data_IF_140552473072
#
_entry.id   IF_140552473072
#
_cell.length_a   1.000
_cell.length_b   1.000
_cell.length_c   1.000
_cell.angle_alpha   90.00
_cell.angle_beta   90.00
_cell.angle_gamma   90.00
#
_symmetry.space_group_name_H-M   'P 1'
#
loop_
_entity.id
_entity.type
_entity.pdbx_description
1 polymer ?
#
# COMPACT_ATOMS: atom_id res chain seq x y z
N UNK A 1 -16.56 17.40 -35.90
CA UNK A 1 -15.73 16.65 -35.68
C UNK A 1 -15.91 14.73 -35.73
N UNK A 2 -15.67 14.17 -36.97
CA UNK A 2 -16.25 13.10 -36.94
C UNK A 2 -15.44 11.61 -35.78
N UNK A 3 -15.82 11.51 -34.58
CA UNK A 3 -15.41 10.60 -33.84
C UNK A 3 -15.65 9.64 -34.70
N UNK A 4 -14.11 8.89 -35.51
CA UNK A 4 -13.90 7.91 -36.39
C UNK A 4 -14.04 6.34 -34.92
N UNK A 5 -15.40 5.54 -35.46
CA UNK A 5 -15.65 4.54 -34.73
C UNK A 5 -14.50 3.57 -34.74
N UNK A 6 -13.90 3.47 -34.06
CA UNK A 6 -12.53 2.97 -33.72
C UNK A 6 -13.26 1.33 -33.70
N UNK A 7 -13.40 0.43 -34.15
CA UNK A 7 -13.34 -0.93 -33.94
C UNK A 7 -12.49 -1.33 -32.60
N UNK A 8 -13.59 -1.00 -31.09
CA UNK A 8 -13.16 -1.44 -30.00
C UNK A 8 -12.70 -2.65 -29.70
N UNK A 9 -13.32 -3.73 -30.61
CA UNK A 9 -12.71 -5.42 -30.83
C UNK A 9 -11.27 -5.57 -31.36
N UNK A 10 -10.86 -4.13 -32.23
CA UNK A 10 -9.41 -4.82 -32.71
C UNK A 10 -8.67 -4.05 -32.01
N UNK A 11 -8.60 -2.88 -31.19
CA UNK A 11 -7.96 -2.17 -29.71
C UNK A 11 -8.15 -3.09 -28.85
N UNK A 12 -8.44 -3.85 -28.47
CA UNK A 12 -8.43 -5.08 -27.08
C UNK A 12 -7.44 -5.88 -27.77
N UNK A 13 -6.87 -6.60 -28.85
CA UNK A 13 -6.24 -6.99 -29.17
C UNK A 13 -5.07 -6.97 -28.99
N UNK A 14 -4.61 -5.29 -28.68
CA UNK A 14 -3.06 -4.60 -29.04
C UNK A 14 -2.58 -4.28 -27.26
N UNK A 15 -3.77 -4.88 -26.19
CA UNK A 15 -3.57 -5.02 -24.96
C UNK A 15 -2.53 -6.02 -24.40
N UNK A 16 -1.40 -5.60 -23.77
CA UNK A 16 -0.71 -6.87 -22.76
C UNK A 16 -0.98 -7.71 -21.79
N UNK A 17 -2.00 -8.35 -22.04
CA UNK A 17 -2.87 -9.37 -21.35
C UNK A 17 -1.59 -9.83 -20.88
N UNK A 18 -0.63 -10.92 -21.15
CA UNK A 18 -0.04 -11.35 -20.45
C UNK A 18 0.86 -10.98 -19.15
N UNK A 19 1.01 -9.58 -19.60
CA UNK A 19 2.00 -8.66 -18.69
C UNK A 19 0.60 -8.76 -17.54
N UNK A 20 -0.57 -8.14 -17.50
CA UNK A 20 -1.90 -8.07 -17.14
C UNK A 20 -2.30 -9.28 -15.81
N UNK A 21 -2.54 -10.25 -16.84
CA UNK A 21 -2.81 -11.39 -16.15
C UNK A 21 -1.43 -11.99 -14.88
N UNK A 22 -0.11 -11.69 -15.45
CA UNK A 22 1.09 -12.39 -14.53
C UNK A 22 1.43 -11.30 -13.59
N UNK A 23 0.59 -10.00 -13.46
CA UNK A 23 0.87 -9.03 -12.48
C UNK A 23 -0.37 -9.31 -11.76
N UNK A 24 -1.17 -9.55 -11.64
CA UNK A 24 -2.89 -10.14 -11.01
C UNK A 24 -2.27 -11.45 -10.49
N UNK A 25 -1.56 -12.51 -10.95
CA UNK A 25 -1.38 -13.50 -10.61
C UNK A 25 -0.36 -13.55 -9.49
N UNK A 26 0.44 -12.24 -9.44
CA UNK A 26 1.40 -12.15 -8.70
C UNK A 26 0.84 -11.24 -7.17
N UNK A 27 -0.40 -10.45 -7.38
CA UNK A 27 -0.73 -10.09 -6.08
C UNK A 27 -1.90 -10.80 -5.66
N UNK A 28 -2.10 -11.95 -5.67
CA UNK A 28 -3.18 -13.12 -5.63
C UNK A 28 -2.44 -13.69 -4.67
N UNK A 29 -0.78 -13.68 -4.23
CA UNK A 29 -0.33 -14.67 -3.35
C UNK A 29 -0.28 -13.62 -1.52
N UNK A 30 -0.36 -11.93 -1.76
CA UNK A 30 -0.73 -12.08 -0.26
C UNK A 30 -2.17 -11.53 -0.12
N UNK A 31 -3.24 -11.39 -1.14
CA UNK A 31 -4.45 -12.15 -0.97
C UNK A 31 -5.07 -13.57 -0.10
N UNK A 32 -4.12 -14.30 -1.06
CA UNK A 32 -4.36 -15.59 -0.40
C UNK A 32 -3.63 -15.55 1.13
N UNK A 33 -2.76 -15.10 1.22
CA UNK A 33 -2.09 -15.31 2.85
C UNK A 33 -3.35 -14.71 4.06
N UNK A 34 -3.66 -13.15 3.67
CA UNK A 34 -4.15 -12.47 4.07
C UNK A 34 -5.65 -13.41 4.56
N UNK A 35 -6.42 -13.83 3.40
CA UNK A 35 -7.42 -14.51 3.86
C UNK A 35 -7.35 -15.87 4.89
N UNK A 36 -6.04 -16.47 4.85
CA UNK A 36 -5.73 -17.81 5.37
C UNK A 36 -5.60 -16.95 7.13
N UNK A 37 -4.66 -15.65 7.08
CA UNK A 37 -4.59 -15.26 8.16
C UNK A 37 -5.38 -14.83 9.12
N UNK A 38 -6.46 -14.16 8.34
CA UNK A 38 -7.82 -14.27 8.63
C UNK A 38 -9.24 -14.86 9.29
N UNK A 39 -9.11 -15.90 8.51
CA UNK A 39 -9.72 -16.96 9.10
C UNK A 39 -9.18 -17.78 10.40
N UNK A 40 -7.40 -18.06 10.37
CA UNK A 40 -6.76 -18.33 11.67
C UNK A 40 -6.55 -17.43 12.55
N UNK A 41 -7.21 -16.22 13.20
CA UNK A 41 -7.57 -14.90 13.73
C UNK A 41 -9.08 -15.40 14.22
N UNK A 42 -10.09 -15.20 13.19
CA UNK A 42 -11.36 -15.91 13.86
C UNK A 42 -11.48 -17.37 14.54
N UNK A 43 -10.84 -17.98 13.92
CA UNK A 43 -10.85 -19.45 14.68
C UNK A 43 -10.16 -19.41 15.89
N UNK A 44 -8.92 -19.19 16.00
CA UNK A 44 -8.15 -19.23 17.39
C UNK A 44 -8.08 -18.25 18.30
N UNK A 45 -8.71 -17.15 18.26
CA UNK A 45 -8.46 -15.70 19.05
C UNK A 45 -9.91 -15.20 19.01
N UNK A 46 -10.09 -14.36 18.14
CA UNK A 46 -11.85 -13.84 18.09
C UNK A 46 -11.70 -12.89 17.25
N UNK A 47 -13.05 -12.51 16.98
CA UNK A 47 -13.51 -11.17 16.45
C UNK A 47 -13.11 -10.00 16.65
N UNK A 48 -12.55 -9.81 18.22
CA UNK A 48 -12.33 -8.16 19.21
C UNK A 48 -10.37 -8.35 18.57
N UNK A 49 -10.24 -9.66 18.04
CA UNK A 49 -8.55 -9.22 17.19
C UNK A 49 -8.36 -8.92 16.26
N UNK A 50 -9.75 -8.24 15.13
CA UNK A 50 -9.78 -7.91 14.02
C UNK A 50 -9.65 -6.02 14.62
N UNK A 51 -10.28 -6.13 15.74
CA UNK A 51 -10.37 -4.39 16.34
C UNK A 51 -8.93 -3.41 16.64
N UNK A 52 -7.85 -4.59 17.28
CA UNK A 52 -6.41 -4.01 17.84
C UNK A 52 -6.14 -4.08 16.23
N UNK A 53 -6.07 -5.03 15.15
CA UNK A 53 -5.09 -4.77 14.05
C UNK A 53 -5.83 -3.64 13.34
N UNK A 54 -7.17 -3.41 13.02
CA UNK A 54 -7.64 -2.25 12.40
C UNK A 54 -7.64 -0.74 13.31
N UNK A 55 -7.34 -1.05 14.14
CA UNK A 55 -7.07 0.22 15.19
C UNK A 55 -5.55 0.65 14.90
N UNK A 56 -4.41 -0.43 14.75
CA UNK A 56 -3.16 -0.13 14.55
C UNK A 56 -2.65 0.60 12.58
N UNK A 57 -3.83 0.38 11.72
CA UNK A 57 -4.00 1.42 10.40
C UNK A 57 -3.34 2.39 9.83
N UNK A 58 -3.03 3.10 11.42
CA UNK A 58 -2.37 5.05 11.26
C UNK A 58 -0.54 4.42 11.26
N UNK A 59 -0.04 3.16 12.24
CA UNK A 59 1.11 2.79 11.75
C UNK A 59 1.45 2.38 10.89
N UNK A 60 0.87 1.68 9.87
CA UNK A 60 0.93 1.27 8.86
C UNK A 60 1.38 2.24 7.80
N UNK A 61 0.51 3.16 7.60
CA UNK A 61 0.15 4.37 7.05
C UNK A 61 1.60 5.49 7.43
N UNK A 62 2.37 5.25 8.34
CA UNK A 62 3.59 6.14 9.04
C UNK A 62 4.81 5.53 8.37
N UNK A 63 4.53 4.28 8.23
CA UNK A 63 5.90 3.12 8.31
C UNK A 63 5.88 3.47 6.51
N UNK A 64 4.86 3.87 5.84
CA UNK A 64 4.27 4.00 4.86
C UNK A 64 5.05 4.94 4.00
N UNK A 65 4.68 5.95 5.15
CA UNK A 65 5.71 7.87 4.59
C UNK A 65 6.83 7.31 4.84
N UNK A 66 7.49 6.85 5.65
CA UNK A 66 8.76 6.94 6.02
C UNK A 66 9.62 5.94 4.81
N UNK A 67 9.20 4.48 4.29
CA UNK A 67 9.46 3.99 3.09
C UNK A 67 9.55 4.77 2.22
N UNK A 68 8.56 5.92 1.91
CA UNK A 68 8.51 6.80 0.87
C UNK A 68 9.57 7.70 1.30
N UNK A 69 10.22 8.12 2.11
CA UNK A 69 11.53 9.24 2.25
C UNK A 69 12.91 8.00 2.03
N UNK A 70 12.58 7.28 2.60
CA UNK A 70 14.34 6.24 2.81
C UNK A 70 14.17 5.30 1.47
N UNK A 71 13.63 4.82 1.05
CA UNK A 71 13.51 3.83 -0.25
C UNK A 71 12.99 4.15 -1.68
N UNK A 72 12.07 4.64 -1.52
CA UNK A 72 11.44 5.21 -2.94
C UNK A 72 12.37 6.30 -3.93
N UNK A 73 13.10 6.74 -2.90
CA UNK A 73 14.15 7.67 -3.89
C UNK A 73 15.60 6.22 -4.15
N UNK A 74 15.59 5.16 -3.91
CA UNK A 74 17.08 4.49 -4.17
C UNK A 74 16.85 3.93 -5.36
N UNK A 75 15.64 3.92 -5.88
CA UNK A 75 15.29 3.32 -7.41
C UNK A 75 16.02 4.14 -8.42
N UNK A 76 15.96 5.62 -8.19
CA UNK A 76 16.57 6.81 -8.93
C UNK A 76 18.04 6.42 -8.82
N UNK A 77 18.85 7.06 -7.71
CA UNK A 77 19.88 6.94 -7.28
C UNK A 77 20.82 5.82 -7.66
N UNK A 78 20.51 4.57 -7.47
CA UNK A 78 21.12 3.27 -7.60
C UNK A 78 20.86 2.93 -8.97
N UNK A 79 20.56 3.13 -9.56
CA UNK A 79 19.95 2.91 -11.53
C UNK A 79 20.93 4.12 -12.07
N UNK A 80 21.08 5.08 -11.86
CA UNK A 80 22.35 5.79 -11.94
C UNK A 80 23.77 4.98 -11.66
N UNK A 81 24.05 4.85 -10.79
CA UNK A 81 25.20 4.23 -10.34
C UNK A 81 25.35 3.01 -11.10
N UNK A 82 24.84 2.19 -11.23
CA UNK A 82 24.58 0.71 -11.52
C UNK A 82 25.17 0.53 -12.93
N UNK A 83 24.76 1.67 -13.42
CA UNK A 83 25.12 2.27 -15.02
C UNK A 83 26.78 2.32 -15.22
N UNK A 84 27.66 3.44 -14.50
CA UNK A 84 28.41 3.44 -14.10
C UNK A 84 29.65 2.33 -13.89
N UNK A 85 29.67 1.89 -13.41
CA UNK A 85 30.52 0.72 -12.39
C UNK A 85 29.97 -0.10 -11.44
N UNK A 86 29.99 -1.44 -11.68
CA UNK A 86 29.51 -2.47 -10.56
C UNK A 86 30.51 -2.30 -9.24
N UNK A 87 31.37 -2.51 -9.20
CA UNK A 87 32.39 -2.16 -7.76
C UNK A 87 31.50 -1.04 -7.16
N UNK A 88 31.44 0.18 -7.55
CA UNK A 88 31.04 1.51 -7.08
C UNK A 88 29.81 1.17 -6.51
N UNK A 89 28.61 0.21 -7.61
CA UNK A 89 27.54 0.13 -6.97
C UNK A 89 27.38 -0.60 -5.69
N UNK A 90 27.96 -1.57 -6.05
CA UNK A 90 28.39 -2.85 -4.68
C UNK A 90 28.44 -1.92 -3.30
N UNK A 91 29.33 -1.25 -3.23
CA UNK A 91 30.10 -0.02 -2.23
C UNK A 91 29.07 0.89 -1.83
N UNK A 92 27.82 1.46 -2.55
CA UNK A 92 26.69 2.46 -2.67
C UNK A 92 25.74 1.65 -1.66
N UNK A 93 25.64 0.32 -2.38
CA UNK A 93 23.80 -1.18 -2.34
C UNK A 93 24.69 -1.13 -0.36
N UNK A 94 25.92 -1.33 0.01
CA UNK A 94 26.06 -1.76 1.49
C UNK A 94 26.04 -0.14 2.36
N UNK A 95 26.71 1.27 2.04
CA UNK A 95 26.99 2.39 2.91
C UNK A 95 24.91 2.48 3.27
N UNK A 96 24.34 2.67 1.80
CA UNK A 96 23.11 3.16 1.77
C UNK A 96 22.13 2.30 2.41
N UNK A 97 22.18 0.93 2.54
CA UNK A 97 21.65 -0.17 3.22
C UNK A 97 21.72 0.08 4.92
N UNK A 98 22.96 0.99 5.26
CA UNK A 98 23.08 0.74 6.78
C UNK A 98 22.12 2.49 6.77
N UNK A 99 22.68 3.55 5.88
CA UNK A 99 22.36 4.57 6.92
C UNK A 99 20.62 4.93 6.53
N UNK A 100 19.99 3.45 5.75
CA UNK A 100 18.61 3.34 5.52
C UNK A 100 17.99 2.47 6.98
N UNK A 101 19.04 1.77 7.41
CA UNK A 101 18.64 0.56 8.10
C UNK A 101 19.13 1.95 9.65
N UNK A 102 19.91 2.57 10.09
CA UNK A 102 19.75 3.18 11.20
C UNK A 102 18.76 4.62 11.32
N UNK A 103 18.65 4.86 10.04
CA UNK A 103 17.55 6.92 9.90
C UNK A 103 16.34 5.68 10.57
N UNK A 104 15.63 4.32 9.80
CA UNK A 104 14.42 4.03 9.86
C UNK A 104 14.38 3.40 11.37
N UNK A 105 15.30 2.71 11.82
CA UNK A 105 15.59 2.11 13.53
C UNK A 105 15.08 3.57 14.64
N UNK A 106 16.11 4.58 14.30
CA UNK A 106 15.82 5.72 14.78
C UNK A 106 14.50 6.06 15.11
N UNK A 107 13.81 6.50 14.24
CA UNK A 107 12.48 6.38 13.42
C UNK A 107 11.67 5.53 14.50
N UNK A 108 11.53 4.58 14.16
CA UNK A 108 10.86 3.30 15.06
C UNK A 108 11.37 3.31 16.77
N UNK A 109 12.44 3.50 17.08
CA UNK A 109 12.38 3.97 18.62
C UNK A 109 11.97 5.34 18.81
N UNK A 110 11.68 6.21 18.46
CA UNK A 110 10.72 6.94 18.55
C UNK A 110 9.18 6.57 18.90
N UNK A 111 8.95 5.82 17.86
CA UNK A 111 7.77 4.79 18.00
C UNK A 111 7.29 4.56 19.61
N UNK A 112 8.62 3.27 20.00
CA UNK A 112 8.46 3.04 20.92
C UNK A 112 7.99 3.82 22.00
N UNK A 113 9.15 4.83 21.82
CA UNK A 113 9.23 5.84 23.18
C UNK A 113 7.52 6.43 23.19
N UNK A 114 7.30 7.30 22.23
CA UNK A 114 5.69 8.01 22.06
C UNK A 114 4.61 6.83 21.91
N UNK A 115 4.53 5.49 21.47
CA UNK A 115 3.44 4.92 20.98
C UNK A 115 2.24 5.01 22.22
N UNK A 116 2.37 4.78 23.34
CA UNK A 116 0.95 5.06 24.20
C UNK A 116 0.32 6.20 24.13
N UNK A 117 1.12 7.37 23.68
CA UNK A 117 0.76 8.91 23.57
C UNK A 117 -0.61 8.83 22.25
N UNK A 118 0.71 8.03 21.07
CA UNK A 118 -0.22 7.58 19.85
C UNK A 118 -1.44 7.02 19.84
N UNK A 119 -1.34 5.84 20.38
CA UNK A 119 -2.60 4.80 20.75
C UNK A 119 -3.53 5.97 21.37
N UNK A 120 -3.56 6.72 22.45
CA UNK A 120 -4.22 7.36 22.98
C UNK A 120 -4.83 8.40 21.93
N UNK A 121 -3.72 9.07 21.46
CA UNK A 121 -4.57 9.94 20.96
C UNK A 121 -5.72 9.81 19.39
N UNK A 122 -5.14 8.74 19.13
CA UNK A 122 -6.12 7.41 17.90
C UNK A 122 -7.52 7.57 18.48
N UNK A 123 -7.49 7.57 19.60
CA UNK A 123 -9.64 6.86 19.91
C UNK A 123 -9.03 5.46 20.27
N UNK A 124 -8.69 4.74 21.21
CA UNK A 124 -8.90 3.84 21.80
C UNK A 124 -9.51 3.94 22.91
N UNK A 125 -10.84 4.27 22.88
CA UNK A 125 -11.54 3.85 24.19
C UNK A 125 -12.12 2.39 23.79
N UNK A 126 -12.10 1.45 25.48
CA UNK A 126 -12.79 0.69 25.40
C UNK A 126 -11.91 -0.28 24.75
N UNK A 127 -10.87 -0.06 24.62
CA UNK A 127 -9.75 -1.87 24.62
C UNK A 127 -9.23 -1.63 25.94
N UNK A 128 -8.18 -2.86 25.94
CA UNK A 128 -7.32 -3.15 26.27
C UNK A 128 -6.12 -2.49 26.01
N UNK A 129 -5.32 -1.42 26.49
CA UNK A 129 -4.76 -0.36 25.76
C UNK A 129 -3.17 -1.30 26.24
N UNK A 130 -3.21 -2.30 26.89
CA UNK A 130 -1.82 -2.77 27.62
C UNK A 130 -1.81 -3.63 26.47
N UNK A 131 -2.59 -4.50 25.40
CA UNK A 131 -2.86 -5.50 24.34
C UNK A 131 -2.18 -4.96 22.85
N UNK A 132 -2.76 -3.64 22.71
CA UNK A 132 -2.79 -2.58 21.63
C UNK A 132 -1.01 -2.32 21.51
N UNK A 133 -0.40 -1.70 22.88
CA UNK A 133 0.69 -1.74 22.97
C UNK A 133 1.65 -2.72 23.05
N UNK A 134 1.56 -3.30 23.32
CA UNK A 134 2.01 -4.71 23.18
C UNK A 134 2.20 -5.15 21.94
N UNK A 135 1.25 -5.49 20.77
CA UNK A 135 1.21 -5.24 19.35
C UNK A 135 1.95 -4.54 19.08
N UNK A 136 1.75 -3.13 19.14
CA UNK A 136 2.40 -2.12 18.69
C UNK A 136 4.25 -2.38 18.64
N UNK A 137 4.89 -2.50 19.58
CA UNK A 137 5.92 -2.76 20.73
C UNK A 137 6.26 -4.07 19.32
N UNK A 138 5.79 -5.07 19.27
CA UNK A 138 6.77 -6.20 18.42
C UNK A 138 6.37 -5.70 17.06
N UNK A 139 5.35 -5.41 16.61
CA UNK A 139 5.45 -4.68 15.04
C UNK A 139 6.43 -3.83 14.62
N UNK A 140 6.86 -3.37 15.94
CA UNK A 140 7.63 -1.98 15.38
C UNK A 140 9.21 -2.86 15.49
N UNK A 141 9.03 -3.83 16.02
CA UNK A 141 10.18 -4.76 15.71
C UNK A 141 10.28 -5.37 14.32
N UNK A 142 9.39 -6.02 13.79
CA UNK A 142 9.04 -6.66 13.17
C UNK A 142 9.36 -5.53 11.64
N UNK A 143 8.99 -4.23 11.73
CA UNK A 143 8.99 -3.38 10.17
C UNK A 143 10.83 -2.94 10.89
N UNK A 144 11.58 -2.59 11.81
CA UNK A 144 13.26 -2.91 11.63
C UNK A 144 13.60 -4.01 11.22
N UNK A 145 13.41 -4.84 11.28
CA UNK A 145 14.02 -6.47 10.41
C UNK A 145 13.35 -6.24 9.52
N UNK A 146 12.22 -5.75 8.67
CA UNK A 146 11.74 -5.36 7.20
C UNK A 146 12.44 -4.73 6.50
N UNK A 147 12.89 -3.87 7.00
CA UNK A 147 13.88 -2.63 5.99
C UNK A 147 14.39 -3.18 4.98
N UNK A 148 15.13 -4.03 5.80
CA UNK A 148 16.24 -4.51 5.17
C UNK A 148 15.82 -5.58 3.59
N UNK A 149 14.48 -6.24 3.76
CA UNK A 149 13.99 -6.70 2.82
C UNK A 149 13.47 -5.80 1.88
N UNK A 150 12.48 -4.33 2.45
CA UNK A 150 12.41 -3.70 1.15
C UNK A 150 13.45 -3.18 0.52
N UNK A 151 14.70 -2.77 1.35
CA UNK A 151 15.53 -2.22 0.81
C UNK A 151 16.22 -3.34 -0.51
N UNK A 152 16.25 -4.16 -0.28
CA UNK A 152 16.81 -5.57 -0.87
C UNK A 152 16.15 -5.67 -2.62
N UNK A 153 14.82 -5.80 -2.30
CA UNK A 153 13.90 -6.08 -3.39
C UNK A 153 13.94 -4.26 -4.38
N UNK A 154 13.87 -3.47 -4.05
CA UNK A 154 14.77 -1.71 -4.75
C UNK A 154 15.82 -2.13 -5.28
N UNK A 155 17.26 -3.06 -4.60
CA UNK A 155 18.13 -3.69 -5.50
C UNK A 155 17.77 -4.50 -6.72
N UNK A 156 17.18 -5.26 -6.16
CA UNK A 156 17.43 -6.48 -7.33
C UNK A 156 16.32 -5.75 -8.27
N UNK A 157 15.12 -5.02 -8.60
CA UNK A 157 14.51 -4.20 -9.47
C UNK A 157 15.71 -3.29 -9.53
N UNK A 158 16.91 -2.61 -9.59
CA UNK A 158 17.92 -2.12 -10.42
C UNK A 158 18.50 -2.67 -10.73
N UNK A 159 19.41 -3.94 -10.73
CA UNK A 159 20.27 -4.71 -11.13
C UNK A 159 19.18 -5.65 -12.56
N UNK A 160 17.85 -5.57 -12.56
CA UNK A 160 16.82 -6.30 -13.71
C UNK A 160 16.65 -7.29 -13.22
N UNK A 161 16.73 -7.81 -11.91
CA UNK A 161 16.28 -9.04 -11.22
C UNK A 161 14.94 -8.85 -10.25
N UNK A 162 14.31 -8.45 -11.34
CA UNK A 162 12.71 -7.94 -10.35
C UNK A 162 12.12 -9.54 -10.28
N UNK A 163 12.78 -10.35 -10.57
CA UNK A 163 12.02 -11.98 -10.98
C UNK A 163 12.54 -12.38 -9.07
N UNK A 164 13.34 -12.26 -8.84
CA UNK A 164 13.71 -12.45 -7.56
C UNK A 164 12.78 -11.66 -6.61
N UNK A 165 12.44 -10.62 -6.53
CA UNK A 165 11.45 -9.57 -5.58
C UNK A 165 10.66 -10.99 -5.88
N UNK A 166 10.02 -10.76 -6.71
CA UNK A 166 8.51 -11.91 -6.95
C UNK A 166 8.57 -13.29 -6.23
N UNK A 167 9.66 -13.79 -6.76
CA UNK A 167 9.79 -15.31 -5.82
C UNK A 167 9.96 -15.01 -4.20
N UNK A 168 10.58 -13.53 -3.87
CA UNK A 168 10.46 -13.68 -2.72
C UNK A 168 9.19 -13.32 -1.90
N UNK A 169 8.69 -12.70 -2.58
CA UNK A 169 7.10 -12.07 -2.37
C UNK A 169 6.27 -13.67 -2.29
N UNK A 170 5.89 -14.33 -2.94
CA UNK A 170 5.01 -15.45 -2.92
C UNK A 170 5.85 -16.45 -1.78
N UNK A 171 7.28 -16.22 -1.48
CA UNK A 171 8.08 -17.40 -0.40
C UNK A 171 7.29 -16.60 0.89
N UNK A 172 7.49 -15.14 0.90
CA UNK A 172 7.43 -14.24 2.49
C UNK A 172 5.69 -15.09 2.88
N UNK A 173 4.28 -14.49 1.67
CA UNK A 173 3.52 -14.92 1.78
C UNK A 173 3.21 -16.41 2.38
N UNK A 174 3.74 -17.73 1.82
CA UNK A 174 3.79 -19.13 2.67
C UNK A 174 4.49 -19.04 3.32
N UNK A 175 5.49 -18.67 4.16
CA UNK A 175 5.99 -18.65 5.23
C UNK A 175 5.40 -18.11 6.21
N UNK A 176 5.12 -16.67 5.98
CA UNK A 176 3.87 -16.36 7.31
C UNK A 176 2.76 -16.97 7.33
N UNK A 177 2.03 -18.28 6.03
CA UNK A 177 1.20 -19.11 7.01
C UNK A 177 1.65 -19.85 7.83
N UNK A 178 3.03 -20.75 7.33
CA UNK A 178 3.39 -21.60 7.92
C UNK A 178 3.50 -20.93 9.52
N UNK A 179 4.10 -19.79 9.72
CA UNK A 179 4.61 -19.33 11.41
C UNK A 179 2.90 -18.66 11.83
N UNK A 180 2.01 -18.08 10.96
CA UNK A 180 0.54 -18.34 11.39
C UNK A 180 -0.43 -19.29 12.37
N UNK A 181 0.34 -20.23 11.74
CA UNK A 181 -0.37 -21.40 12.24
C UNK A 181 0.00 -21.95 13.80
N UNK A 182 1.45 -21.46 13.76
CA UNK A 182 2.12 -22.19 14.96
C UNK A 182 1.58 -20.98 15.74
N UNK A 183 2.03 -19.52 15.46
CA UNK A 183 1.89 -18.22 16.62
C UNK A 183 0.81 -17.84 16.90
N UNK A 184 -0.54 -17.89 15.88
CA UNK A 184 -1.51 -17.31 16.42
C UNK A 184 -2.01 -18.23 17.88
N UNK A 185 -2.31 -19.81 17.36
CA UNK A 185 -2.38 -20.42 18.53
C UNK A 185 -2.73 -20.03 19.98
N UNK A 186 -0.95 -20.10 19.76
CA UNK A 186 -0.32 -19.81 21.34
C UNK A 186 -0.14 -18.15 21.71
N UNK A 187 -0.42 -17.67 20.90
CA UNK A 187 0.34 -16.21 21.28
C UNK A 187 -0.90 -15.38 21.30
N UNK A 188 -2.26 -15.63 20.65
CA UNK A 188 -3.39 -14.94 20.40
C UNK A 188 -2.72 -13.91 18.77
N UNK A 189 -3.51 -12.39 19.19
CA UNK A 189 -3.17 -11.48 18.22
C UNK A 189 -1.52 -11.22 18.03
N UNK A 190 -0.92 -11.33 19.06
CA UNK A 190 0.42 -10.99 19.17
C UNK A 190 1.36 -12.12 18.66
N UNK A 191 0.04 -13.00 17.92
CA UNK A 191 1.19 -14.38 16.80
C UNK A 191 1.55 -13.63 15.43
N UNK A 192 0.64 -12.79 14.96
CA UNK A 192 1.29 -12.22 14.07
C UNK A 192 2.10 -11.42 14.15
N UNK A 193 2.61 -10.80 14.76
CA UNK A 193 3.71 -9.45 15.05
C UNK A 193 4.73 -10.47 15.13
N UNK A 194 4.72 -11.54 15.81
CA UNK A 194 6.06 -13.03 16.14
C UNK A 194 6.25 -13.41 14.50
N UNK A 195 4.91 -13.64 14.25
CA UNK A 195 5.26 -14.30 12.69
C UNK A 195 6.12 -13.23 11.53
N UNK A 196 5.43 -12.17 11.78
CA UNK A 196 6.21 -11.03 10.79
C UNK A 196 7.77 -10.62 11.29
N UNK A 197 8.12 -10.47 12.38
CA UNK A 197 9.29 -10.46 13.43
C UNK A 197 10.26 -11.29 12.62
N UNK A 198 9.72 -12.87 12.96
CA UNK A 198 10.46 -14.10 12.48
C UNK A 198 11.00 -13.73 11.19
N UNK A 199 9.82 -13.74 10.00
CA UNK A 199 9.19 -13.70 8.42
C UNK A 199 10.65 -12.44 7.85
N UNK A 200 10.40 -11.69 8.14
CA UNK A 200 10.95 -10.61 8.02
C UNK A 200 12.53 -10.73 8.48
N UNK A 201 12.73 -10.92 9.68
CA UNK A 201 14.75 -11.38 10.00
C UNK A 201 15.30 -12.66 8.82
N UNK A 202 14.52 -13.56 8.62
CA UNK A 202 14.99 -14.92 7.94
C UNK A 202 14.80 -13.76 6.17
N UNK A 203 14.30 -13.31 5.64
CA UNK A 203 13.55 -13.12 4.22
C UNK A 203 15.08 -11.58 4.02
N UNK A 204 15.10 -10.78 5.45
CA UNK A 204 16.26 -9.89 5.65
C UNK A 204 17.45 -10.66 5.18
N UNK A 205 17.72 -11.46 5.80
CA UNK A 205 19.22 -12.43 5.82
C UNK A 205 19.55 -12.99 4.44
N UNK A 206 18.41 -13.96 3.96
CA UNK A 206 18.42 -14.21 2.82
C UNK A 206 18.64 -13.17 1.71
N UNK A 207 18.30 -11.97 1.62
CA UNK A 207 18.21 -11.14 0.53
C UNK A 207 20.05 -10.45 0.82
N UNK A 208 20.30 -10.42 1.76
CA UNK A 208 21.61 -9.83 2.22
C UNK A 208 22.57 -11.13 1.55
N UNK A 209 22.38 -12.39 1.94
CA UNK A 209 23.42 -13.45 1.59
C UNK A 209 22.62 -13.96 -0.26
N UNK A 210 22.35 -13.61 -0.49
CA UNK A 210 22.04 -13.08 -2.71
C UNK A 210 22.90 -12.12 -2.97
N UNK A 211 22.65 -10.89 -2.64
CA UNK A 211 22.99 -9.88 -2.53
C UNK A 211 24.42 -9.81 -2.62
N UNK A 212 25.06 -10.29 -1.71
CA UNK A 212 26.84 -10.34 -1.53
C UNK A 212 27.35 -12.12 -2.90
N UNK A 213 26.30 -12.95 -2.59
CA UNK A 213 26.82 -13.72 -3.29
C UNK A 213 27.04 -13.50 -5.10
N UNK A 214 26.19 -12.82 -5.40
CA UNK A 214 25.69 -12.07 -6.65
C UNK A 214 26.73 -11.15 -6.74
N UNK A 215 27.74 -10.69 -6.11
CA UNK A 215 28.47 -9.49 -6.19
C UNK A 215 27.65 -8.36 -6.54
N UNK A 216 26.70 -7.84 -5.71
CA UNK A 216 25.69 -6.74 -5.76
C UNK A 216 26.19 -6.27 -4.57
N UNK A 217 26.26 -6.43 -3.59
CA UNK A 217 26.97 -5.88 -1.93
C UNK A 217 28.08 -6.37 -1.89
N UNK A 218 29.12 -5.49 -1.32
CA UNK A 218 30.44 -5.47 -0.52
C UNK A 218 30.59 -4.48 0.86
N UNK A 219 31.11 -5.50 1.25
CA UNK A 219 31.90 -5.06 3.05
C UNK A 219 32.76 -3.78 2.75
N UNK A 220 32.24 -2.34 2.36
CA UNK A 220 33.60 -1.39 2.17
C UNK A 220 32.76 -0.17 3.11
N UNK A 221 33.72 -0.28 4.33
CA UNK A 221 33.35 1.25 5.07
C UNK A 221 34.23 2.34 4.40
N UNK A 222 35.51 2.31 4.34
CA UNK A 222 36.35 2.98 3.71
C UNK A 222 36.42 3.65 2.53
N UNK A 223 35.64 3.51 1.77
CA UNK A 223 35.49 4.38 0.36
C UNK A 223 34.85 5.71 0.62
N UNK A 224 35.79 6.38 0.45
CA UNK A 224 34.25 7.75 0.43
C UNK A 224 33.56 8.31 -0.38
N UNK A 225 31.91 7.80 -0.10
CA UNK A 225 30.84 8.12 -1.02
C UNK A 225 30.87 9.38 -1.50
N UNK A 226 30.23 9.63 -2.41
CA UNK A 226 29.85 11.23 -3.19
C UNK A 226 28.92 11.84 -2.37
N UNK A 227 29.14 12.78 -2.29
CA UNK A 227 28.17 13.77 -1.06
C UNK A 227 27.07 13.89 -2.30
N UNK A 228 27.17 14.16 -3.32
CA UNK A 228 26.05 14.15 -4.39
C UNK A 228 25.45 13.53 -4.75
N UNK A 229 25.82 11.87 -3.92
CA UNK A 229 25.06 11.16 -4.31
C UNK A 229 23.48 11.15 -3.06
N UNK A 230 24.43 11.06 -2.16
CA UNK A 230 23.54 11.33 -0.94
C UNK A 230 22.44 12.83 -0.72
N UNK A 231 22.98 13.74 -1.16
CA UNK A 231 22.20 15.41 -1.36
C UNK A 231 20.88 14.46 -2.73
N UNK A 232 21.29 13.61 -3.48
CA UNK A 232 20.13 13.49 -4.39
C UNK A 232 19.49 12.58 -3.61
N UNK A 233 19.65 12.02 -3.42
CA UNK A 233 19.13 11.13 -1.85
C UNK A 233 17.56 11.51 -1.39
N UNK A 234 18.52 12.50 -0.54
CA UNK A 234 17.55 12.91 0.23
C UNK A 234 16.80 13.85 -0.29
N UNK A 235 16.96 14.49 -1.34
CA UNK A 235 16.29 15.51 -2.18
C UNK A 235 15.04 15.04 -2.65
N UNK A 236 15.24 14.05 -3.93
CA UNK A 236 14.15 12.87 -3.76
C UNK A 236 12.94 12.49 -2.52
N UNK A 237 13.50 11.88 -2.08
CA UNK A 237 13.34 11.51 -0.80
C UNK A 237 12.35 12.83 0.16
N UNK A 238 12.59 13.54 0.16
CA UNK A 238 12.17 14.59 0.62
C UNK A 238 10.81 14.82 0.01
N UNK A 239 10.77 14.89 -1.50
CA UNK A 239 9.73 15.04 -2.38
C UNK A 239 8.47 13.68 -2.18
N UNK A 240 9.18 13.05 -2.40
CA UNK A 240 8.48 11.74 -2.49
C UNK A 240 7.53 11.43 -1.01
N UNK A 241 8.79 11.42 0.18
CA UNK A 241 7.84 11.37 0.98
C UNK A 241 6.79 12.10 1.74
N UNK A 242 7.07 13.68 1.55
CA UNK A 242 6.23 14.94 1.61
C UNK A 242 5.33 14.60 1.47
N UNK A 243 4.84 14.02 -0.19
CA UNK A 243 3.58 13.77 -0.67
C UNK A 243 2.61 12.66 -0.37
N UNK A 244 3.54 11.38 -0.12
CA UNK A 244 2.92 10.31 1.27
C UNK A 244 2.70 10.93 2.39
N UNK A 245 3.20 11.62 3.07
CA UNK A 245 3.24 11.92 4.55
C UNK A 245 1.77 12.95 4.49
N UNK A 246 1.58 13.90 3.26
CA UNK A 246 0.00 14.69 3.12
C UNK A 246 -1.31 13.57 3.31
N UNK A 247 -1.08 12.69 2.34
CA UNK A 247 -2.12 11.61 1.84
C UNK A 247 -2.82 10.51 3.24
N UNK A 248 -1.17 10.13 3.87
CA UNK A 248 -1.53 9.46 4.92
C UNK A 248 -1.75 10.32 6.36
N UNK A 249 -1.39 10.96 6.57
CA UNK A 249 -1.71 12.15 7.67
C UNK A 249 -3.40 12.17 7.75
N UNK A 250 -3.94 12.73 6.73
CA UNK A 250 -5.37 13.12 6.11
C UNK A 250 -6.33 12.08 6.21
N UNK A 251 -6.03 11.02 5.75
CA UNK A 251 -6.04 9.28 5.61
C UNK A 251 -6.21 8.95 7.64
N UNK A 252 -5.09 8.61 7.89
CA UNK A 252 -5.38 8.74 9.56
C UNK A 252 -6.17 9.51 10.60
N UNK A 253 -6.23 10.72 10.26
CA UNK A 253 -6.63 11.87 11.06
C UNK A 253 -8.24 11.07 10.62
N UNK A 254 -8.83 11.83 9.56
CA UNK A 254 -9.92 11.87 8.70
C UNK A 254 -10.78 9.95 8.28
N UNK A 255 -9.88 9.16 8.47
CA UNK A 255 -10.94 8.20 8.21
C UNK A 255 -10.53 7.29 9.14
N UNK A 256 -8.94 6.75 9.79
CA UNK A 256 -8.27 5.96 10.61
C UNK A 256 -9.27 6.23 11.97
N UNK A 257 -9.24 7.33 12.35
CA UNK A 257 -9.01 7.94 13.85
C UNK A 257 -10.92 8.00 14.13
N UNK A 258 -11.61 8.24 12.95
CA UNK A 258 -13.11 8.46 12.66
C UNK A 258 -13.79 7.25 13.02
N UNK A 259 -12.89 6.52 12.27
CA UNK A 259 -13.81 4.80 12.65
C UNK A 259 -13.61 4.32 13.92
N UNK A 260 -12.00 4.99 14.24
CA UNK A 260 -11.48 3.92 15.50
C UNK A 260 -12.50 5.07 16.69
N UNK A 261 -13.63 6.42 16.74
CA UNK A 261 -14.25 6.76 17.15
C UNK A 261 -15.76 6.01 17.28
N UNK A 262 -15.93 5.20 16.04
CA UNK A 262 -17.19 4.40 16.27
C UNK A 262 -17.16 3.31 16.27
N UNK A 263 -15.99 2.55 16.93
CA UNK A 263 -15.66 1.51 17.23
C UNK A 263 -16.07 0.43 16.22
N UNK A 264 -15.78 0.64 14.78
CA UNK A 264 -16.22 0.27 13.52
C UNK A 264 -14.75 -0.27 12.76
N UNK A 265 -13.57 -0.23 13.74
CA UNK A 265 -12.52 -0.43 12.86
C UNK A 265 -12.59 -2.26 12.58
N UNK A 266 -12.42 -2.62 13.51
CA UNK A 266 -12.13 -4.32 12.71
C UNK A 266 -13.03 -4.55 11.26
N UNK A 267 -14.16 -4.29 11.38
CA UNK A 267 -15.23 -4.20 10.33
C UNK A 267 -14.54 -3.62 9.31
N UNK A 268 -14.71 -2.21 9.39
CA UNK A 268 -14.12 -1.42 8.43
C UNK A 268 -12.59 -1.95 7.77
N UNK A 269 -12.06 -2.23 8.66
CA UNK A 269 -10.54 -2.76 8.20
C UNK A 269 -10.51 -3.82 7.21
N UNK A 270 -11.32 -5.33 7.99
CA UNK A 270 -11.43 -6.58 7.00
C UNK A 270 -12.27 -6.12 5.89
N UNK A 271 -13.81 -5.22 5.74
CA UNK A 271 -14.46 -4.46 4.75
C UNK A 271 -12.94 -4.23 3.68
N UNK A 272 -12.36 -3.11 3.64
CA UNK A 272 -11.41 -2.99 2.95
C UNK A 272 -10.13 -3.42 2.48
N UNK A 273 -9.49 -4.25 3.41
CA UNK A 273 -8.78 -5.26 2.60
C UNK A 273 -9.29 -6.70 1.53
N UNK A 274 -10.51 -6.83 1.84
CA UNK A 274 -11.43 -7.38 1.00
C UNK A 274 -11.58 -6.43 -0.81
N UNK A 275 -11.72 -5.21 -0.44
CA UNK A 275 -11.71 -4.54 -1.53
C UNK A 275 -10.00 -4.24 -2.22
N UNK A 276 -9.38 -3.80 -1.50
CA UNK A 276 -7.59 -3.63 -1.99
C UNK A 276 -7.20 -4.74 -2.17
N UNK A 277 -7.32 -6.20 -1.44
CA UNK A 277 -6.90 -7.33 -2.00
C UNK A 277 -7.16 -8.45 -2.23
N UNK A 278 -8.90 -7.76 -3.34
CA UNK A 278 -9.03 -9.01 -4.48
C UNK A 278 -9.97 -7.74 -5.03
N UNK A 279 -10.60 -7.04 -4.67
CA UNK A 279 -11.46 -6.01 -6.07
C UNK A 279 -10.52 -5.44 -6.78
N UNK A 280 -9.71 -4.69 -6.25
CA UNK A 280 -8.60 -3.71 -6.98
C UNK A 280 -7.39 -4.59 -7.47
N UNK A 281 -7.32 -5.67 -7.31
CA UNK A 281 -6.17 -6.67 -8.12
C UNK A 281 -5.97 -5.80 -9.63
N UNK A 282 -7.30 -6.58 -9.92
CA UNK A 282 -7.27 -5.74 -11.57
C UNK A 282 -6.81 -4.48 -11.83
N UNK A 283 -7.32 -3.49 -11.56
CA UNK A 283 -7.00 -2.38 -10.97
C UNK A 283 -5.64 -1.85 -10.92
N UNK A 284 -5.09 -2.27 -9.91
CA UNK A 284 -3.53 -2.04 -9.73
C UNK A 284 -2.83 -2.80 -10.75
N UNK A 285 -3.00 -3.91 -11.31
CA UNK A 285 -2.57 -4.44 -12.45
C UNK A 285 -2.58 -3.61 -13.46
N UNK A 286 -3.59 -3.24 -13.99
CA UNK A 286 -3.85 -2.19 -14.71
C UNK A 286 -3.07 -1.07 -15.00
N UNK A 287 -2.43 -0.75 -14.00
CA UNK A 287 -2.11 0.64 -13.25
C UNK A 287 -0.41 0.49 -13.74
N UNK A 288 -0.30 -0.66 -13.73
CA UNK A 288 1.40 -0.87 -14.10
C UNK A 288 1.08 -1.00 -15.12
N UNK A 289 0.59 -1.50 -16.25
CA UNK A 289 0.47 -1.18 -17.64
C UNK A 289 0.54 -0.11 -17.93
N UNK A 290 -0.52 0.84 -17.62
CA UNK A 290 -0.70 1.79 -18.11
C UNK A 290 0.77 2.68 -17.52
N UNK A 291 1.48 2.56 -16.80
CA UNK A 291 2.37 3.14 -17.07
C UNK A 291 3.55 2.51 -17.59
N UNK A 292 3.59 1.65 -17.67
CA UNK A 292 4.69 0.63 -18.94
C UNK A 292 4.36 1.40 -20.33
N UNK A 293 3.38 1.58 -20.61
CA UNK A 293 3.12 2.02 -22.37
C UNK A 293 2.82 3.46 -22.01
N UNK A 294 2.62 4.37 -21.41
CA UNK A 294 3.22 5.43 -20.95
C UNK A 294 4.93 5.55 -21.67
N UNK A 295 5.86 4.97 -21.86
CA UNK A 295 7.05 5.04 -22.23
C UNK A 295 7.11 5.19 -23.67
N UNK A 296 5.65 5.11 -24.32
CA UNK A 296 5.75 5.36 -26.05
C UNK A 296 5.30 6.27 -25.77
N UNK A 297 5.05 7.55 -25.23
CA UNK A 297 4.17 8.88 -25.23
C UNK A 297 3.24 8.34 -24.95
N UNK A 298 2.31 10.28 -24.59
CA UNK A 298 0.83 10.07 -23.95
C UNK A 298 0.55 9.58 -25.48
N UNK A 299 0.47 10.23 -26.77
CA UNK A 299 0.10 9.88 -27.95
C UNK A 299 -0.37 9.15 -28.16
N UNK A 300 0.69 8.20 -28.64
CA UNK A 300 0.45 6.55 -28.19
C UNK A 300 -0.81 5.66 -27.63
N UNK A 301 -1.03 6.42 -26.67
CA UNK A 301 -1.92 5.60 -25.23
C UNK A 301 -3.24 4.85 -26.03
N UNK A 302 -3.43 3.52 -26.07
CA UNK A 302 -4.86 3.12 -26.14
C UNK A 302 -6.04 3.43 -25.00
N UNK A 303 -5.76 4.65 -24.63
CA UNK A 303 -6.89 5.18 -23.03
C UNK A 303 -8.23 3.73 -23.53
N UNK A 304 -9.07 3.87 -24.38
CA UNK A 304 -10.23 3.30 -24.66
C UNK A 304 -10.18 1.52 -24.13
N UNK A 305 -8.88 1.14 -24.36
CA UNK A 305 -9.00 -0.03 -23.40
C UNK A 305 -8.70 -0.68 -22.22
N UNK A 306 -8.00 0.51 -21.72
CA UNK A 306 -7.95 0.88 -20.10
C UNK A 306 -9.26 0.95 -19.51
N UNK A 307 -10.22 1.87 -20.11
CA UNK A 307 -11.29 2.04 -19.77
C UNK A 307 -12.47 0.56 -19.64
N UNK A 308 -11.97 -0.23 -20.65
CA UNK A 308 -12.83 -1.45 -21.69
C UNK A 308 -12.57 -2.31 -20.43
N UNK A 309 -11.23 -2.51 -19.84
CA UNK A 309 -11.09 -3.52 -19.06
C UNK A 309 -11.39 -3.17 -17.51
N UNK A 310 -10.97 -1.50 -16.91
CA UNK A 310 -11.91 -1.42 -16.05
C UNK A 310 -12.93 -1.30 -15.96
N UNK A 311 -14.12 -1.21 -16.62
CA UNK A 311 -15.87 -1.87 -16.90
C UNK A 311 -15.84 -2.83 -17.02
N UNK A 312 -15.25 -4.04 -17.52
CA UNK A 312 -15.36 -4.83 -17.51
C UNK A 312 -15.12 -5.94 -16.07
N UNK A 313 -13.92 -5.05 -14.74
CA UNK A 313 -13.96 -5.45 -14.12
C UNK A 313 -14.54 -4.93 -12.94
N UNK A 314 -15.11 -3.88 -12.78
CA UNK A 314 -16.50 -3.42 -12.73
C UNK A 314 -18.13 -4.48 -12.62
N UNK A 315 -18.27 -4.78 -13.86
CA UNK A 315 -19.00 -5.37 -14.02
C UNK A 315 -18.57 -6.71 -13.37
N UNK A 316 -17.49 -6.98 -13.31
CA UNK A 316 -17.05 -8.54 -12.63
C UNK A 316 -17.61 -8.69 -11.03
N UNK A 317 -17.33 -7.04 -10.54
CA UNK A 317 -17.78 -6.71 -8.80
C UNK A 317 -19.01 -7.35 -8.87
N UNK A 318 -19.99 -6.58 -9.55
CA UNK A 318 -21.73 -6.21 -9.23
C UNK A 318 -22.03 -8.09 -9.57
N UNK A 319 -21.34 -8.95 -10.59
CA UNK A 319 -21.82 -10.53 -10.56
C UNK A 319 -21.22 -11.15 -9.50
N UNK A 320 -20.01 -11.03 -9.36
CA UNK A 320 -19.59 -11.71 -7.96
C UNK A 320 -20.25 -11.37 -7.11
N UNK A 321 -20.80 -10.02 -6.58
CA UNK A 321 -21.26 -9.22 -5.23
C UNK A 321 -22.17 -10.36 -4.22
N UNK A 322 -23.17 -11.57 -4.80
CA UNK A 322 -23.81 -12.53 -4.55
C UNK A 322 -22.71 -13.45 -3.38
N UNK A 323 -21.17 -13.61 -3.94
CA UNK A 323 -20.71 -14.55 -3.67
C UNK A 323 -19.74 -13.81 -2.03
N UNK A 324 -19.90 -12.02 -2.04
CA UNK A 324 -19.08 -12.04 -1.04
C UNK A 324 -19.67 -12.35 0.48
N UNK A 325 -20.95 -12.22 0.76
CA UNK A 325 -21.13 -13.08 1.77
C UNK A 325 -20.99 -14.31 2.29
N UNK A 326 -20.56 -14.75 1.18
CA UNK A 326 -20.09 -16.11 1.02
C UNK A 326 -18.86 -16.24 2.05
N UNK A 327 -18.29 -15.13 1.32
CA UNK A 327 -16.55 -15.11 1.13
C UNK A 327 -16.52 -15.11 3.15
N UNK A 328 -17.19 -14.10 3.24
CA UNK A 328 -17.32 -13.24 4.88
C UNK A 328 -17.75 -14.31 6.07
N UNK A 329 -18.75 -15.25 5.59
CA UNK A 329 -19.52 -16.44 6.50
C UNK A 329 -18.96 -17.29 5.89
N UNK A 330 -18.82 -17.81 5.23
CA UNK A 330 -18.89 -19.29 4.88
C UNK A 330 -16.94 -19.81 4.70
N UNK A 331 -16.37 -19.24 4.28
CA UNK A 331 -14.99 -18.91 3.83
C UNK A 331 -13.94 -18.58 4.85
N UNK A 332 -14.33 -17.54 5.43
CA UNK A 332 -13.84 -16.93 6.49
C UNK A 332 -13.83 -16.78 7.75
N UNK A 333 -15.39 -17.54 8.03
CA UNK A 333 -15.85 -17.62 9.12
C UNK A 333 -15.83 -16.41 9.88
N UNK A 334 -16.56 -15.55 9.65
CA UNK A 334 -16.20 -14.55 10.48
C UNK A 334 -17.57 -14.01 11.01
N UNK A 335 -17.78 -13.76 12.29
CA UNK A 335 -18.94 -13.29 13.44
C UNK A 335 -19.88 -12.82 12.75
N UNK A 336 -19.04 -11.39 12.40
CA UNK A 336 -19.68 -10.26 12.24
C UNK A 336 -19.86 -10.03 10.33
N UNK A 337 -19.85 -11.11 9.55
CA UNK A 337 -19.94 -10.78 8.31
C UNK A 337 -21.09 -10.34 7.66
N UNK A 338 -22.46 -10.19 8.04
CA UNK A 338 -23.58 -9.37 7.84
C UNK A 338 -23.20 -7.65 7.83
N UNK A 339 -22.15 -7.48 8.86
CA UNK A 339 -21.97 -5.87 8.98
C UNK A 339 -20.77 -5.52 8.03
N UNK A 340 -19.75 -6.60 8.02
CA UNK A 340 -18.36 -6.40 7.03
C UNK A 340 -19.26 -6.06 5.41
N UNK A 341 -20.07 -6.81 5.21
CA UNK A 341 -20.65 -7.20 3.89
C UNK A 341 -21.64 -5.99 3.76
N UNK A 342 -22.44 -5.36 4.71
CA UNK A 342 -22.93 -4.49 4.53
C UNK A 342 -22.26 -3.07 4.33
N UNK A 343 -20.70 -2.68 5.20
CA UNK A 343 -19.63 -1.88 5.06
C UNK A 343 -19.01 -2.06 3.70
N UNK A 344 -18.99 -3.12 3.02
CA UNK A 344 -18.17 -2.98 1.66
C UNK A 344 -18.87 -2.97 0.56
N UNK A 345 -20.38 -3.19 1.15
CA UNK A 345 -21.26 -2.66 -0.68
C UNK A 345 -21.54 -1.11 -0.58
N UNK A 346 -21.62 -0.38 1.15
CA UNK A 346 -21.61 0.74 1.16
C UNK A 346 -20.01 1.90 0.35
N UNK A 347 -19.01 0.78 0.41
CA UNK A 347 -17.94 1.63 0.20
C UNK A 347 -17.69 1.34 -1.78
N UNK A 348 -18.24 0.52 -2.38
CA UNK A 348 -18.06 -0.57 -3.58
C UNK A 348 -18.09 0.76 -5.02
N UNK A 349 -19.26 1.62 -4.64
CA UNK A 349 -19.77 2.28 -5.49
C UNK A 349 -18.82 3.59 -5.95
N UNK A 350 -18.32 3.91 -4.58
CA UNK A 350 -17.18 4.75 -4.41
C UNK A 350 -15.63 4.61 -4.88
N UNK A 351 -15.32 2.83 -4.72
CA UNK A 351 -14.31 2.41 -5.83
C UNK A 351 -14.69 2.33 -7.02
N UNK A 352 -15.49 2.36 -7.45
CA UNK A 352 -15.46 2.92 -8.47
C UNK A 352 -15.14 3.89 -9.33
N UNK A 353 -15.42 5.10 -8.49
CA UNK A 353 -14.66 6.55 -8.56
C UNK A 353 -13.48 6.03 -9.01
N UNK A 354 -12.76 5.92 -8.08
CA UNK A 354 -11.24 4.83 -7.60
C UNK A 354 -10.86 4.30 -9.09
N UNK A 355 -11.25 2.86 -9.40
CA UNK A 355 -11.06 2.60 -10.75
C UNK A 355 -10.95 3.78 -11.87
N UNK A 356 -11.63 4.52 -12.10
CA UNK A 356 -11.34 5.45 -12.95
C UNK A 356 -10.58 6.13 -13.14
N UNK A 357 -10.48 6.91 -12.05
CA UNK A 357 -9.28 8.27 -11.46
C UNK A 357 -7.91 7.27 -11.34
N UNK A 358 -7.73 6.34 -11.32
CA UNK A 358 -6.38 5.47 -10.95
C UNK A 358 -6.08 5.70 -12.31
N UNK A 359 -6.45 5.49 -13.74
CA UNK A 359 -6.17 5.48 -14.79
C UNK A 359 -5.13 6.48 -15.00
N UNK A 360 -6.06 7.45 -15.27
CA UNK A 360 -5.43 8.90 -15.24
C UNK A 360 -4.35 9.36 -14.25
N UNK A 361 -4.32 9.00 -13.21
CA UNK A 361 -3.10 9.05 -11.74
C UNK A 361 -1.53 8.52 -12.42
N UNK A 362 -1.86 6.92 -12.95
CA UNK A 362 -0.86 5.54 -13.58
C UNK A 362 -0.63 6.51 -15.00
N UNK A 363 -1.50 7.30 -15.70
CA UNK A 363 -0.80 7.82 -17.19
C UNK A 363 0.36 9.12 -16.48
N UNK A 364 -0.09 10.40 -15.08
CA UNK A 364 0.57 11.34 -15.20
C UNK A 364 1.83 10.50 -14.37
N UNK A 365 1.94 9.57 -13.21
CA UNK A 365 2.76 9.23 -12.90
C UNK A 365 3.86 8.54 -14.33
N UNK A 366 3.26 7.87 -15.30
CA UNK A 366 3.48 6.79 -16.37
C UNK A 366 4.64 8.12 -16.92
N UNK A 367 3.94 9.53 -17.10
CA UNK A 367 4.65 10.57 -18.14
C UNK A 367 5.54 11.36 -17.46
N UNK A 368 5.61 10.96 -15.83
CA UNK A 368 6.65 11.77 -15.44
C UNK A 368 6.47 13.51 -14.78
N UNK A 369 4.66 13.17 -15.03
CA UNK A 369 3.82 14.43 -14.52
C UNK A 369 3.30 13.90 -13.60
N UNK A 370 3.74 13.88 -12.25
CA UNK A 370 3.88 13.90 -10.94
C UNK A 370 2.59 15.15 -10.34
N UNK A 371 3.55 16.27 -10.62
CA UNK A 371 2.70 17.56 -10.06
C UNK A 371 1.24 17.39 -10.53
N UNK A 372 0.47 16.69 -11.18
CA UNK A 372 -0.83 16.79 -11.10
C UNK A 372 -1.43 15.84 -9.88
N UNK A 373 -0.94 14.60 -9.70
CA UNK A 373 -1.25 14.01 -9.04
C UNK A 373 -1.05 14.41 -7.03
N UNK A 374 0.54 15.07 -7.08
CA UNK A 374 0.34 16.14 -5.98
C UNK A 374 -0.55 17.25 -6.03
N UNK A 375 -1.07 17.76 -7.21
CA UNK A 375 -1.77 19.11 -6.89
C UNK A 375 -3.46 18.44 -6.38
N UNK A 376 -3.84 16.98 -7.02
CA UNK A 376 -4.84 16.37 -6.73
C UNK A 376 -4.83 16.21 -5.39
N UNK A 377 -3.99 15.59 -4.75
CA UNK A 377 -3.70 15.07 -3.29
C UNK A 377 -4.27 16.26 -2.11
N UNK A 378 -2.84 17.42 -2.30
CA UNK A 378 -3.60 19.09 -2.28
C UNK A 378 -4.93 19.64 -1.73
N UNK A 379 -5.31 19.26 -3.13
CA UNK A 379 -6.84 19.92 -3.08
C UNK A 379 -7.81 19.04 -2.21
N UNK A 380 -7.65 17.65 -2.51
CA UNK A 380 -8.45 16.68 -1.64
C UNK A 380 -8.42 17.20 -0.12
N UNK A 381 -7.19 16.73 0.16
CA UNK A 381 -6.91 16.98 1.53
C UNK A 381 -6.93 18.70 2.26
N UNK A 382 -6.59 19.60 1.95
CA UNK A 382 -6.60 20.82 2.35
C UNK A 382 -7.90 21.19 2.12
N UNK A 383 -8.18 21.28 1.36
CA UNK A 383 -10.10 21.62 0.61
C UNK A 383 -11.33 20.91 1.23
N UNK A 384 -11.16 19.72 1.03
CA UNK A 384 -11.86 18.84 1.12
C UNK A 384 -12.21 18.28 2.40
N UNK A 385 -11.05 17.68 2.92
CA UNK A 385 -11.21 16.87 3.95
C UNK A 385 -11.42 17.93 5.64
N UNK A 386 -10.66 19.20 5.22
CA UNK A 386 -10.24 20.19 6.13
C UNK A 386 -12.02 20.96 6.51
N UNK A 387 -12.25 20.67 4.98
CA UNK A 387 -13.51 21.34 5.45
C UNK A 387 -14.51 20.76 5.86
N UNK A 388 -14.56 19.28 5.99
CA UNK A 388 -15.74 17.91 7.20
C UNK A 388 -14.64 18.10 8.25
N UNK A 389 -13.50 18.01 8.34
CA UNK A 389 -12.82 18.07 9.48
C UNK A 389 -13.35 18.95 10.77
N UNK A 390 -14.02 20.62 9.76
CA UNK A 390 -14.34 21.82 10.56
C UNK A 390 -15.52 21.35 11.04
N UNK A 391 -16.68 20.93 10.22
CA UNK A 391 -18.01 20.61 10.36
C UNK A 391 -18.26 19.69 11.52
N UNK A 392 -17.18 18.59 11.72
CA UNK A 392 -17.28 17.64 12.83
C UNK A 392 -16.87 18.61 14.35
N UNK A 393 -15.58 19.43 14.22
CA UNK A 393 -15.03 20.35 15.22
C UNK A 393 -16.29 21.56 15.85
N UNK A 394 -17.29 21.99 15.21
CA UNK A 394 -18.55 22.63 15.54
C UNK A 394 -19.71 22.31 15.59
N UNK A 395 -19.60 20.15 15.61
CA UNK A 395 -20.78 19.86 16.41
C UNK A 395 -21.96 19.85 14.84
N UNK A 396 -21.17 20.22 14.14
CA UNK A 396 -22.43 20.15 12.92
C UNK A 396 -22.65 18.85 12.00
N UNK A 397 -21.78 17.93 11.68
CA UNK A 397 -21.59 17.17 11.59
C UNK A 397 -21.44 15.77 12.42
N UNK A 398 -22.14 14.94 12.94
CA UNK A 398 -21.89 13.73 13.78
C UNK A 398 -21.16 12.51 12.83
N UNK A 399 -20.47 12.17 13.32
CA UNK A 399 -19.61 10.93 12.97
C UNK A 399 -19.87 9.74 13.00
N UNK A 400 -21.03 8.98 11.99
CA UNK A 400 -21.17 7.75 12.05
C UNK A 400 -20.49 7.16 10.98
N UNK A 401 -20.84 5.90 11.16
CA UNK A 401 -20.08 4.88 9.91
C UNK A 401 -20.42 4.96 8.05
N UNK A 402 -21.92 5.53 8.34
CA UNK A 402 -22.16 6.16 7.06
C UNK A 402 -21.91 7.52 6.53
N UNK A 403 -21.48 8.25 7.45
CA UNK A 403 -21.07 9.86 7.68
C UNK A 403 -19.57 9.76 6.87
N UNK A 404 -18.86 8.32 7.91
CA UNK A 404 -17.13 8.76 7.35
C UNK A 404 -17.31 7.62 5.69
N UNK A 405 -18.25 6.77 5.04
CA UNK A 405 -17.95 6.40 3.80
C UNK A 405 -18.67 7.28 3.10
N UNK A 406 -19.40 8.57 3.08
CA UNK A 406 -19.78 9.22 2.24
C UNK A 406 -18.78 9.96 2.47
N UNK A 407 -18.22 10.59 3.10
CA UNK A 407 -16.97 11.62 3.32
C UNK A 407 -15.89 11.19 2.53
N UNK A 408 -15.47 9.69 3.06
CA UNK A 408 -14.46 9.21 2.55
C UNK A 408 -14.29 9.01 0.56
N UNK A 409 -15.73 8.57 0.38
CA UNK A 409 -16.53 8.39 -1.23
C UNK A 409 -16.60 9.11 -1.88
N UNK A 410 -16.87 9.90 -1.44
CA UNK A 410 -17.11 11.82 -1.89
C UNK A 410 -15.65 12.31 -2.69
N UNK A 411 -14.52 12.55 -1.34
CA UNK A 411 -13.47 12.50 -1.95
C UNK A 411 -12.91 12.17 -3.01
N UNK A 412 -13.24 10.48 -3.08
CA UNK A 412 -12.86 10.13 -4.46
C UNK A 412 -13.30 10.55 -5.78
N UNK A 413 -14.84 10.84 -5.44
CA UNK A 413 -15.05 11.24 -6.67
C UNK A 413 -14.89 12.65 -7.20
N UNK A 414 -14.40 14.23 -6.01
CA UNK A 414 -13.68 15.09 -6.24
C UNK A 414 -12.63 14.88 -7.22
N UNK A 415 -11.98 13.65 -6.59
CA UNK A 415 -10.73 13.53 -7.16
C UNK A 415 -10.58 12.82 -8.60
N UNK A 416 -11.58 11.76 -9.06
CA UNK A 416 -11.86 11.69 -10.08
C UNK A 416 -12.12 12.88 -11.43
N UNK A 417 -13.08 13.53 -10.82
CA UNK A 417 -13.25 15.51 -11.56
C UNK A 417 -12.14 16.32 -12.02
N UNK A 418 -11.01 16.45 -10.79
CA UNK A 418 -9.58 16.90 -10.89
C UNK A 418 -8.90 16.12 -11.72
N UNK A 419 -8.90 15.02 -11.81
CA UNK A 419 -7.63 14.39 -12.57
C UNK A 419 -8.49 14.20 -14.28
N UNK A 420 -9.89 14.32 -14.21
CA UNK A 420 -10.04 14.55 -15.38
C UNK A 420 -10.05 15.66 -16.30
N UNK A 421 -10.43 17.14 -15.46
CA UNK A 421 -9.95 18.22 -15.46
C UNK A 421 -8.18 18.79 -15.97
N UNK A 422 -7.15 17.89 -15.02
CA UNK A 422 -6.10 18.08 -15.61
C UNK A 422 -5.41 17.27 -16.71
N UNK A 423 -6.31 16.19 -16.67
CA UNK A 423 -6.09 15.56 -18.30
C UNK A 423 -6.02 16.30 -19.71
N UNK A 424 -6.94 17.34 -20.02
CA UNK A 424 -7.10 18.10 -20.90
C UNK A 424 -6.22 18.99 -21.03
N UNK A 425 -5.33 19.59 -20.02
CA UNK A 425 -3.76 20.16 -20.02
C UNK A 425 -2.28 19.07 -20.49
N UNK A 426 -3.17 17.99 -20.59
CA UNK A 426 -1.79 17.03 -21.33
C UNK A 426 -1.72 17.49 -22.57
N UNK A 427 -3.11 17.44 -23.18
CA UNK A 427 -3.26 17.46 -24.85
C UNK A 427 -2.74 18.31 -25.63
#
# INVERSE_FOLDING_TARGET
MGVKKENIFKNLKTFNYKLFIALCSIALAPAIYQLIRTFLIEKTVSSSAFDVIGQMEWFDLINETFLAFLIVPLYSVLNNIVKDNKEVFANYVFKMMIIVFLLYSLFQFGILIYGKYLIRFMNQNDMDLNIVNKYLYLETIAFILGIIYNFSNVVFVVIGRAKNMYILLVVNAFLLIITDFFFIPFFGIHGVAYSNMLINMILGIVCIIILIITKNMCFSFFTKGDKKVYQKWFQIGLFSGFQTFIDNIFYALMIGKMVNLVLEQGNYWIANNFIWGWLLIPIIALGEVVRRDCQNGYQNLNKSNYYIITIITIIIWFISMPLWKWFYQDLQKLSNAKEIFTITIKLVPFYIAYALYSILDNIFIGLGKTKYCALNSLIINFIYYVFFFLLYKVDILNMTMNTIIIMFGLGMHFHLIISYLEEKHLK
#
